data_IF_684986175633
#
_entry.id   IF_684986175633
#
_cell.length_a   1.000
_cell.length_b   1.000
_cell.length_c   1.000
_cell.angle_alpha   90.00
_cell.angle_beta   90.00
_cell.angle_gamma   90.00
#
_symmetry.space_group_name_H-M   'P 1'
#
loop_
_entity.id
_entity.type
_entity.pdbx_description
1 polymer ?
#
# COMPACT_ATOMS: atom_id res chain seq x y z
N UNK A 1 32.48 23.77 12.87
CA UNK A 1 30.83 23.66 11.83
C UNK A 1 29.95 23.90 12.86
N UNK A 2 28.98 24.92 12.33
CA UNK A 2 27.82 25.08 13.08
C UNK A 2 26.64 24.20 12.85
N UNK A 3 26.18 23.86 14.67
CA UNK A 3 24.84 22.46 14.47
C UNK A 3 24.30 23.20 13.78
N UNK A 4 23.54 22.95 13.02
CA UNK A 4 22.05 23.17 12.14
C UNK A 4 20.97 22.39 13.03
N UNK A 5 20.30 22.73 14.04
CA UNK A 5 19.79 22.06 14.83
C UNK A 5 18.15 21.16 13.88
N UNK A 6 18.63 20.30 14.32
CA UNK A 6 17.15 19.10 13.39
C UNK A 6 15.67 19.64 13.51
N UNK A 7 15.20 19.47 12.13
CA UNK A 7 13.95 20.05 12.49
C UNK A 7 13.10 19.21 13.30
N UNK A 8 12.65 19.97 13.69
CA UNK A 8 11.47 19.25 15.09
C UNK A 8 10.48 17.78 14.83
N UNK A 9 10.82 16.82 14.67
CA UNK A 9 10.36 15.79 14.32
C UNK A 9 9.12 15.01 14.26
N UNK A 10 8.08 16.16 14.65
CA UNK A 10 6.91 16.02 14.47
C UNK A 10 6.31 15.69 12.89
N UNK A 11 6.92 15.30 11.65
CA UNK A 11 6.68 15.11 10.71
C UNK A 11 6.48 13.77 9.55
N UNK A 12 6.92 12.78 10.91
CA UNK A 12 7.33 11.49 10.52
C UNK A 12 5.92 11.11 10.81
N UNK A 13 5.53 10.87 11.88
CA UNK A 13 3.72 10.43 12.10
C UNK A 13 3.14 10.86 11.70
N UNK A 14 2.60 12.49 11.13
CA UNK A 14 1.86 12.54 10.31
C UNK A 14 1.88 12.14 8.32
N UNK A 15 3.05 12.19 8.27
CA UNK A 15 3.29 11.26 7.06
C UNK A 15 2.89 10.03 6.97
N UNK A 16 3.19 9.08 7.53
CA UNK A 16 3.07 7.80 8.19
C UNK A 16 1.15 7.71 8.42
N UNK A 17 0.32 8.46 9.00
CA UNK A 17 -1.62 8.51 8.95
C UNK A 17 -1.45 9.22 7.24
N UNK A 18 -1.18 10.10 6.26
CA UNK A 18 -1.23 10.31 5.57
C UNK A 18 -1.43 9.17 4.77
N UNK A 19 0.00 8.47 4.79
CA UNK A 19 0.07 7.54 3.66
C UNK A 19 -0.79 5.87 4.01
N UNK A 20 -1.02 5.92 5.15
CA UNK A 20 -1.72 4.90 6.10
C UNK A 20 -3.27 4.95 5.00
N UNK A 21 -4.20 5.93 4.63
CA UNK A 21 -5.03 5.83 4.39
C UNK A 21 -5.27 5.43 2.80
N UNK A 22 -3.87 5.92 2.00
CA UNK A 22 -4.10 5.64 0.59
C UNK A 22 -3.64 4.68 0.20
N UNK A 23 -2.72 3.65 0.79
CA UNK A 23 -2.24 2.31 1.07
C UNK A 23 -3.31 1.77 1.53
N UNK A 24 -4.23 1.89 2.04
CA UNK A 24 -5.59 0.73 2.83
C UNK A 24 -6.51 0.78 1.51
N UNK A 25 -6.46 1.97 0.99
CA UNK A 25 -7.50 2.13 0.28
C UNK A 25 -6.71 1.40 -1.47
N UNK A 26 -5.66 1.48 -1.47
CA UNK A 26 -5.25 0.68 -3.11
C UNK A 26 -5.27 -0.89 -2.50
N UNK A 27 -5.12 -1.46 -1.66
CA UNK A 27 -5.13 -2.41 -1.11
C UNK A 27 -6.62 -3.21 -0.93
N UNK A 28 -7.67 -2.39 -0.76
CA UNK A 28 -9.08 -2.70 -0.80
C UNK A 28 -9.18 -2.61 -2.11
N UNK A 29 -8.92 -1.94 -2.63
CA UNK A 29 -9.33 -1.49 -4.46
C UNK A 29 -8.98 -3.21 -5.20
N UNK A 30 -7.50 -3.24 -4.67
CA UNK A 30 -6.85 -4.67 -5.18
C UNK A 30 -7.35 -5.96 -5.00
N UNK A 31 -7.88 -5.84 -3.39
CA UNK A 31 -8.94 -7.08 -2.87
C UNK A 31 -10.51 -7.23 -3.60
N UNK A 32 -11.18 -6.30 -3.91
CA UNK A 32 -11.83 -5.73 -4.72
C UNK A 32 -11.82 -6.51 -6.04
N UNK A 33 -10.72 -6.18 -7.06
CA UNK A 33 -10.78 -6.45 -8.31
C UNK A 33 -10.87 -8.21 -8.13
N UNK A 34 -9.87 -8.72 -7.37
CA UNK A 34 -9.97 -10.22 -7.07
C UNK A 34 -11.48 -10.81 -6.67
N UNK A 35 -12.06 -10.25 -5.96
CA UNK A 35 -13.39 -10.60 -5.44
C UNK A 35 -14.41 -10.87 -6.47
N UNK A 36 -14.49 -9.39 -7.70
CA UNK A 36 -15.22 -9.22 -8.67
C UNK A 36 -14.99 -10.04 -10.07
N UNK A 37 -13.79 -10.93 -9.99
CA UNK A 37 -14.01 -12.02 -10.82
C UNK A 37 -14.55 -13.33 -11.06
N UNK A 38 -14.97 -14.01 -11.44
CA UNK A 38 -16.03 -15.08 -11.41
C UNK A 38 -15.03 -16.16 -10.85
N UNK A 39 -14.92 -17.15 -10.05
CA UNK A 39 -14.94 -18.32 -9.61
C UNK A 39 -13.53 -19.16 -10.01
N UNK A 40 -13.87 -19.47 -11.55
CA UNK A 40 -12.96 -19.80 -12.51
C UNK A 40 -11.57 -19.03 -12.37
N UNK A 41 -11.96 -17.59 -12.46
CA UNK A 41 -10.65 -17.02 -12.72
C UNK A 41 -10.22 -16.35 -11.52
N UNK A 42 -10.71 -16.53 -10.53
CA UNK A 42 -10.12 -16.06 -9.16
C UNK A 42 -8.52 -16.58 -8.89
N UNK A 43 -8.32 -17.86 -9.18
CA UNK A 43 -7.02 -18.03 -8.85
C UNK A 43 -6.14 -18.05 -9.97
N UNK A 44 -6.51 -17.49 -10.92
CA UNK A 44 -5.40 -16.91 -11.84
C UNK A 44 -4.92 -15.50 -11.71
N UNK A 45 -6.24 -14.48 -11.76
CA UNK A 45 -6.00 -13.12 -10.88
C UNK A 45 -5.25 -13.27 -9.71
N UNK A 46 -5.65 -13.95 -8.38
CA UNK A 46 -4.86 -14.02 -7.21
C UNK A 46 -3.32 -14.61 -7.73
N UNK A 47 -3.36 -15.45 -8.50
CA UNK A 47 -1.94 -15.69 -8.37
C UNK A 47 -0.87 -14.75 -9.17
N UNK A 48 -1.50 -13.97 -10.12
CA UNK A 48 -1.04 -13.35 -10.73
C UNK A 48 -0.52 -11.45 -9.65
N UNK A 49 -1.87 -11.33 -9.24
CA UNK A 49 -1.87 -10.47 -8.02
C UNK A 49 -0.82 -10.56 -7.07
N UNK A 50 -0.64 -11.91 -6.17
CA UNK A 50 0.74 -12.21 -5.59
C UNK A 50 1.94 -11.68 -5.63
N UNK A 51 2.37 -12.35 -6.98
CA UNK A 51 3.34 -12.05 -7.80
C UNK A 51 3.66 -10.32 -7.80
N UNK A 52 3.04 -9.88 -8.09
CA UNK A 52 2.99 -8.30 -8.41
C UNK A 52 2.93 -7.60 -7.00
N UNK A 53 2.47 -8.36 -6.40
CA UNK A 53 2.68 -7.40 -4.77
C UNK A 53 4.23 -7.91 -4.14
N UNK A 54 4.56 -9.10 -4.40
CA UNK A 54 5.78 -9.85 -4.04
C UNK A 54 6.92 -9.43 -4.71
N UNK A 55 6.77 -8.69 -6.13
CA UNK A 55 7.79 -7.92 -7.08
C UNK A 55 7.62 -6.11 -6.66
N UNK A 56 6.92 -5.62 -5.68
CA UNK A 56 6.64 -4.24 -5.98
C UNK A 56 7.63 -4.24 -4.07
#
# INVERSE_FOLDING_TARGET
MVSVQPPPGGRELPYARVLLLPTVLMAAASGAAVALVTAPARVAVGCCGAVATLLV
#
